data_IF_405684422962
#
_entry.id   IF_405684422962
#
_cell.length_a   1.000
_cell.length_b   1.000
_cell.length_c   1.000
_cell.angle_alpha   90.00
_cell.angle_beta   90.00
_cell.angle_gamma   90.00
#
_symmetry.space_group_name_H-M   'P 1'
#
loop_
_entity.id
_entity.type
_entity.pdbx_description
1 polymer ?
#
# COMPACT_ATOMS: atom_id res chain seq x y z
N UNK A 1 1.15 -21.52 16.26
CA UNK A 1 0.34 -20.90 15.37
C UNK A 1 -0.39 -19.09 15.75
N UNK A 2 0.29 -18.30 15.67
CA UNK A 2 0.10 -17.08 15.65
C UNK A 2 -0.43 -15.87 14.34
N UNK A 3 -1.42 -15.47 14.82
CA UNK A 3 -2.00 -14.43 14.30
C UNK A 3 -2.06 -12.69 14.22
N UNK A 4 -1.64 -12.12 13.59
CA UNK A 4 -1.05 -10.50 13.68
C UNK A 4 -2.01 -10.09 12.65
N UNK A 5 -2.63 -8.59 13.21
CA UNK A 5 -3.30 -8.08 12.04
C UNK A 5 -2.43 -6.83 11.78
N UNK A 6 -1.87 -6.66 10.85
CA UNK A 6 -0.85 -5.87 10.24
C UNK A 6 -1.24 -4.43 9.30
N UNK A 7 -0.53 -3.03 9.75
CA UNK A 7 -0.51 -2.37 8.75
C UNK A 7 0.54 -1.35 8.74
N UNK A 8 0.93 -0.61 7.84
CA UNK A 8 2.33 0.29 7.83
C UNK A 8 3.46 -0.40 8.35
N UNK A 9 4.41 0.66 8.29
CA UNK A 9 5.74 0.20 8.80
C UNK A 9 5.71 -0.39 10.03
N UNK A 10 5.12 -0.02 10.84
CA UNK A 10 5.19 -0.76 12.54
C UNK A 10 4.77 -1.77 12.63
N UNK A 11 3.96 -2.29 12.31
CA UNK A 11 3.09 -3.74 12.11
C UNK A 11 4.78 -4.57 11.42
N UNK A 12 5.11 -4.07 10.33
CA UNK A 12 6.09 -4.66 9.81
C UNK A 12 7.78 -5.11 10.52
N UNK A 13 7.72 -3.71 11.29
CA UNK A 13 9.01 -4.08 12.17
C UNK A 13 8.46 -5.09 13.52
N UNK A 14 7.26 -4.97 13.63
CA UNK A 14 6.96 -5.46 14.48
C UNK A 14 7.13 -7.01 14.35
N UNK A 15 6.14 -7.21 13.23
CA UNK A 15 6.39 -9.14 12.51
C UNK A 15 8.01 -9.28 12.33
N UNK A 16 8.51 -8.49 11.75
CA UNK A 16 10.28 -8.58 11.92
C UNK A 16 11.37 -9.08 12.72
N UNK A 17 10.71 -8.43 14.35
CA UNK A 17 11.15 -8.75 15.36
C UNK A 17 10.60 -10.14 15.94
N UNK A 18 9.40 -10.50 15.58
CA UNK A 18 8.70 -11.70 16.09
C UNK A 18 9.59 -12.83 15.53
N UNK A 19 9.63 -12.54 14.11
CA UNK A 19 10.08 -13.98 13.25
C UNK A 19 11.60 -13.75 13.68
N UNK A 20 11.86 -13.45 14.65
CA UNK A 20 13.60 -13.70 15.09
C UNK A 20 13.08 -15.11 16.96
N UNK A 21 12.18 -14.89 17.03
CA UNK A 21 11.83 -15.24 18.22
C UNK A 21 10.56 -16.97 17.84
N UNK A 22 9.83 -16.92 16.62
CA UNK A 22 8.67 -17.56 16.36
C UNK A 22 9.12 -18.24 14.63
N UNK A 23 9.02 -19.44 14.63
CA UNK A 23 9.32 -20.29 12.91
C UNK A 23 8.21 -19.54 12.87
N UNK A 24 8.98 -19.10 11.27
CA UNK A 24 7.57 -18.23 10.52
C UNK A 24 6.59 -18.91 9.46
N UNK A 25 6.50 -20.33 9.81
CA UNK A 25 5.74 -21.41 9.16
C UNK A 25 4.35 -21.29 10.11
N UNK A 26 4.76 -20.90 11.31
CA UNK A 26 3.65 -20.62 12.33
C UNK A 26 2.92 -19.45 12.35
N UNK A 27 3.27 -18.65 11.75
CA UNK A 27 2.89 -17.01 11.72
C UNK A 27 2.30 -16.58 10.36
N UNK A 28 0.74 -15.73 10.63
CA UNK A 28 -0.36 -15.58 9.93
C UNK A 28 -0.27 -13.79 10.00
N UNK A 29 0.30 -13.23 8.72
CA UNK A 29 0.00 -11.71 8.64
C UNK A 29 -1.33 -11.27 8.08
N UNK A 30 -2.14 -11.21 8.81
CA UNK A 30 -3.71 -10.54 8.23
C UNK A 30 -3.09 -9.09 7.70
N UNK A 31 -2.77 -8.40 6.17
CA UNK A 31 -2.38 -6.94 6.43
C UNK A 31 -3.62 -6.43 5.41
N UNK A 32 -3.99 -4.77 6.15
CA UNK A 32 -4.53 -3.78 5.62
C UNK A 32 -4.96 -3.56 4.39
N UNK A 33 -5.65 -3.34 3.79
CA UNK A 33 -6.05 -3.57 2.24
C UNK A 33 -6.77 -1.66 1.75
N UNK A 34 -6.90 -1.05 3.04
CA UNK A 34 -7.84 0.48 2.90
C UNK A 34 -7.08 1.22 2.27
N UNK A 35 -5.39 1.11 2.17
CA UNK A 35 -4.43 2.15 0.88
C UNK A 35 -4.54 1.68 0.19
N UNK A 36 -4.56 0.50 -0.28
CA UNK A 36 -4.66 -0.02 -1.83
C UNK A 36 -5.27 1.00 -2.70
N UNK A 37 -4.97 1.41 -3.82
CA UNK A 37 -4.99 2.23 -5.06
C UNK A 37 -4.70 1.91 -6.47
N UNK A 38 -5.38 2.34 -7.48
CA UNK A 38 -5.11 2.31 -8.96
C UNK A 38 -4.70 3.31 -9.59
N UNK A 39 -3.35 3.38 -9.72
CA UNK A 39 -2.53 4.34 -10.09
C UNK A 39 -2.30 4.40 -11.96
N UNK A 40 -1.83 5.13 -12.43
CA UNK A 40 -1.47 4.82 -14.20
C UNK A 40 -2.07 3.31 -14.34
N UNK A 41 -3.23 2.93 -13.96
CA UNK A 41 -3.90 1.38 -13.80
C UNK A 41 -3.20 0.49 -13.22
N UNK A 42 -2.17 0.26 -12.28
CA UNK A 42 -1.86 -0.03 -11.82
C UNK A 42 -2.34 -0.81 -10.27
N UNK A 43 -2.48 -1.95 -9.71
CA UNK A 43 -2.59 -1.89 -8.55
C UNK A 43 -1.52 -1.54 -7.75
N UNK A 44 -1.94 -1.80 -6.42
CA UNK A 44 -0.96 -0.91 -5.96
C UNK A 44 -1.29 -1.09 -4.03
N UNK A 45 -0.97 -1.77 -3.29
CA UNK A 45 -1.04 -2.32 -2.14
C UNK A 45 0.02 -2.13 -1.17
N UNK A 46 0.16 -0.58 -0.66
CA UNK A 46 1.20 -0.17 -0.21
C UNK A 46 1.34 -0.87 1.10
N UNK A 47 0.27 -1.47 2.33
CA UNK A 47 0.99 -2.19 3.42
C UNK A 47 1.47 -3.52 3.15
N UNK A 48 0.75 -4.12 2.34
CA UNK A 48 1.08 -5.54 1.59
C UNK A 48 2.61 -5.31 0.92
N UNK A 49 2.65 -4.57 0.42
CA UNK A 49 4.06 -4.17 0.10
C UNK A 49 5.13 -4.10 0.82
N UNK A 50 4.80 -2.88 1.90
CA UNK A 50 5.84 -2.94 3.20
C UNK A 50 5.90 -3.85 4.05
N UNK A 51 5.41 -4.86 4.21
CA UNK A 51 5.11 -5.97 4.98
C UNK A 51 6.07 -6.71 4.25
N UNK A 52 5.80 -6.87 3.15
CA UNK A 52 6.81 -7.67 2.16
C UNK A 52 8.15 -7.20 2.12
N UNK A 53 8.61 -5.99 1.88
CA UNK A 53 9.73 -5.55 1.69
C UNK A 53 10.79 -5.18 3.06
N UNK A 54 9.79 -5.41 3.95
CA UNK A 54 10.30 -5.04 5.46
C UNK A 54 11.09 -6.56 5.92
N UNK A 55 10.09 -7.69 5.30
CA UNK A 55 10.38 -9.10 5.82
C UNK A 55 11.20 -9.68 5.30
N UNK A 56 11.53 -8.98 3.69
CA UNK A 56 12.78 -9.70 3.03
C UNK A 56 14.09 -8.69 2.82
N UNK A 57 14.22 -7.68 3.88
CA UNK A 57 15.43 -6.47 4.22
C UNK A 57 15.82 -6.39 3.23
N UNK A 58 14.02 -5.94 2.16
CA UNK A 58 14.84 -5.00 0.88
C UNK A 58 14.14 -3.33 0.97
N UNK A 59 13.50 -3.24 2.43
CA UNK A 59 13.09 -1.97 2.63
C UNK A 59 14.27 -0.64 2.47
N UNK A 60 14.02 0.59 1.51
CA UNK A 60 14.86 1.56 2.12
C UNK A 60 15.23 2.33 3.61
N UNK A 61 16.58 1.67 4.07
CA UNK A 61 16.92 2.02 5.32
C UNK A 61 16.59 3.27 5.68
N UNK A 62 16.91 4.29 4.77
CA UNK A 62 17.01 6.00 5.01
C UNK A 62 15.86 6.46 5.24
N UNK A 63 14.97 5.99 4.13
CA UNK A 63 13.53 6.66 4.26
C UNK A 63 12.19 5.56 4.70
N UNK A 64 12.52 4.56 5.41
CA UNK A 64 11.80 3.65 5.71
C UNK A 64 10.38 2.92 5.13
N UNK A 65 10.87 3.43 3.85
CA UNK A 65 9.37 2.90 2.31
C UNK A 65 10.33 2.67 1.48
N UNK A 66 9.71 1.95 0.26
CA UNK A 66 10.16 1.39 -1.06
C UNK A 66 11.58 0.43 -1.02
N UNK A 67 12.22 0.28 -1.80
CA UNK A 67 13.16 -0.83 -2.23
C UNK A 67 14.50 -0.10 -1.95
N UNK A 68 15.44 -1.03 -1.29
CA UNK A 68 17.10 -0.56 -1.48
C UNK A 68 17.16 -0.62 -3.44
N UNK A 69 18.07 0.07 -3.50
CA UNK A 69 18.94 0.30 -4.61
C UNK A 69 18.05 0.43 -6.13
N UNK A 70 16.69 1.30 -5.35
CA UNK A 70 15.89 1.89 -6.57
C UNK A 70 16.06 2.86 -7.20
N UNK A 71 16.07 2.93 -8.63
CA UNK A 71 15.79 3.97 -9.14
C UNK A 71 14.95 4.77 -9.93
N UNK A 72 14.79 5.77 -10.45
CA UNK A 72 13.23 7.19 -10.11
C UNK A 72 13.31 7.09 -11.78
N UNK A 73 13.46 6.53 -12.68
CA UNK A 73 13.76 7.00 -14.09
C UNK A 73 12.50 6.75 -14.72
N UNK A 74 11.40 5.84 -14.34
CA UNK A 74 10.18 6.13 -14.94
C UNK A 74 9.12 7.74 -14.48
N UNK A 75 8.97 7.71 -12.94
CA UNK A 75 9.06 8.73 -12.60
C UNK A 75 9.63 9.94 -13.25
N UNK A 76 10.82 10.37 -13.47
CA UNK A 76 11.45 11.50 -14.55
C UNK A 76 10.73 11.53 -15.59
N UNK A 77 10.24 10.51 -16.45
CA UNK A 77 9.66 10.47 -17.53
C UNK A 77 8.70 11.23 -17.15
N UNK A 78 7.67 10.58 -16.48
CA UNK A 78 6.15 10.60 -16.24
C UNK A 78 6.26 12.18 -15.49
N UNK A 79 7.09 12.90 -15.35
CA UNK A 79 6.96 14.19 -14.53
C UNK A 79 7.24 15.01 -15.64
N UNK A 80 8.00 14.53 -17.11
CA UNK A 80 8.26 15.39 -18.00
C UNK A 80 7.18 15.46 -19.24
N UNK A 81 6.40 14.39 -18.90
CA UNK A 81 4.76 14.66 -19.80
C UNK A 81 3.91 15.30 -18.93
N UNK A 82 4.13 15.70 -18.15
CA UNK A 82 2.95 16.51 -17.15
C UNK A 82 1.93 15.55 -16.48
N UNK A 83 2.55 13.89 -16.01
CA UNK A 83 1.52 12.96 -15.73
C UNK A 83 1.72 12.94 -14.19
N UNK A 84 1.06 12.45 -13.15
CA UNK A 84 0.91 12.13 -12.22
C UNK A 84 2.07 11.46 -11.40
N UNK A 85 2.57 12.28 -10.53
CA UNK A 85 4.03 11.84 -9.95
C UNK A 85 3.81 12.44 -8.12
N UNK A 86 2.91 12.36 -7.77
CA UNK A 86 2.76 12.45 -6.30
C UNK A 86 3.14 11.68 -5.80
N UNK A 87 2.84 10.23 -5.82
CA UNK A 87 3.49 8.63 -5.69
C UNK A 87 4.47 8.21 -6.07
N UNK A 88 4.98 8.08 -5.28
CA UNK A 88 7.17 7.84 -5.83
C UNK A 88 6.61 6.52 -5.94
N UNK A 89 6.89 6.20 -7.38
CA UNK A 89 6.91 4.81 -8.10
C UNK A 89 8.28 4.47 -8.42
N UNK A 90 9.09 3.37 -7.80
CA UNK A 90 10.46 3.27 -8.06
C UNK A 90 10.15 2.10 -9.33
N UNK A 91 11.42 1.95 -10.05
CA UNK A 91 11.68 1.43 -11.17
C UNK A 91 11.87 -0.31 -10.94
N UNK A 92 11.72 -0.65 -9.62
CA UNK A 92 11.94 -2.07 -8.94
C UNK A 92 10.73 -2.54 -8.54
N UNK A 93 10.18 -1.59 -7.69
CA UNK A 93 8.74 -1.55 -7.22
C UNK A 93 7.58 -1.52 -8.23
N UNK A 94 7.60 -1.20 -9.35
CA UNK A 94 6.88 -1.03 -10.45
C UNK A 94 6.71 -2.73 -11.17
N UNK A 95 7.67 -3.51 -11.35
CA UNK A 95 7.48 -4.90 -11.38
C UNK A 95 6.86 -5.86 -10.40
N UNK A 96 6.96 -5.12 -9.09
CA UNK A 96 5.44 -5.98 -7.92
C UNK A 96 4.29 -5.45 -8.74
N UNK A 97 4.04 -4.17 -8.86
CA UNK A 97 2.60 -3.64 -9.35
C UNK A 97 2.62 -3.86 -10.68
N UNK A 98 3.49 -4.22 -11.68
CA UNK A 98 3.01 -4.76 -13.08
C UNK A 98 2.63 -5.87 -13.02
N UNK A 99 3.21 -7.25 -11.51
CA UNK A 99 2.65 -8.46 -11.65
C UNK A 99 1.54 -8.87 -10.82
N UNK A 100 1.38 -7.73 -10.09
CA UNK A 100 0.26 -7.71 -9.44
C UNK A 100 -0.98 -7.52 -10.32
N UNK A 101 -1.38 -6.37 -11.33
CA UNK A 101 -2.08 -5.98 -12.39
C UNK A 101 -2.34 -6.97 -13.06
N UNK A 102 -1.02 -7.38 -13.63
CA UNK A 102 -1.49 -9.24 -14.72
C UNK A 102 -2.24 -10.14 -13.86
N UNK A 103 -1.58 -10.32 -12.86
CA UNK A 103 -2.54 -11.69 -12.46
C UNK A 103 -3.60 -11.24 -11.87
N UNK A 104 -4.10 -10.04 -11.71
CA UNK A 104 -5.65 -9.64 -10.81
C UNK A 104 -6.79 -9.34 -12.51
N UNK A 105 -5.63 -9.30 -13.58
CA UNK A 105 -6.11 -9.30 -15.11
C UNK A 105 -6.96 -10.49 -15.10
N UNK A 106 -5.85 -11.35 -14.89
CA UNK A 106 -5.99 -13.10 -15.34
C UNK A 106 -6.77 -13.76 -14.52
N UNK A 107 -7.38 -12.68 -13.98
CA UNK A 107 -8.94 -13.61 -12.63
C UNK A 107 -8.29 -14.11 -11.39
N UNK A 108 -6.88 -14.04 -11.21
CA UNK A 108 -6.53 -14.35 -9.45
C UNK A 108 -6.90 -13.23 -8.99
N UNK A 109 -7.43 -14.07 -7.22
CA UNK A 109 -7.63 -12.77 -6.02
C UNK A 109 -6.44 -12.04 -5.62
N UNK A 110 -6.35 -11.45 -5.04
CA UNK A 110 -5.09 -10.00 -3.88
C UNK A 110 -4.86 -11.40 -3.00
N UNK A 111 -5.68 -12.27 -2.64
CA UNK A 111 -5.05 -13.31 -1.68
C UNK A 111 -4.03 -14.25 -2.03
N UNK A 112 -4.50 -14.89 -3.31
CA UNK A 112 -3.21 -15.30 -4.41
C UNK A 112 -2.18 -14.94 -4.73
N UNK A 113 -2.52 -13.40 -5.31
CA UNK A 113 -1.26 -13.01 -5.68
C UNK A 113 -0.66 -12.55 -4.63
N UNK A 114 -0.92 -12.30 -3.76
CA UNK A 114 0.05 -12.09 -2.38
C UNK A 114 0.75 -12.93 -1.51
N UNK A 115 -0.06 -14.22 -1.69
CA UNK A 115 0.77 -15.58 -1.80
C UNK A 115 2.26 -16.10 -2.56
N UNK A 116 1.58 -15.51 -4.10
CA UNK A 116 2.82 -15.92 -4.91
C UNK A 116 3.86 -14.65 -5.06
N UNK A 117 3.90 -13.65 -4.48
CA UNK A 117 4.71 -12.30 -4.01
C UNK A 117 5.76 -12.74 -3.18
N UNK A 118 4.85 -13.68 -1.85
CA UNK A 118 5.33 -13.74 -0.65
C UNK A 118 6.09 -15.21 -0.53
N UNK A 119 5.91 -16.08 -1.49
CA UNK A 119 6.79 -17.35 -1.77
C UNK A 119 8.17 -16.44 -2.76
N UNK A 120 7.81 -15.57 -3.35
CA UNK A 120 9.20 -15.07 -4.38
C UNK A 120 9.86 -14.43 -3.72
N UNK A 121 9.39 -14.11 -2.39
CA UNK A 121 10.71 -13.37 -1.44
C UNK A 121 11.14 -13.73 -0.47
N UNK A 122 10.78 -15.24 -0.58
CA UNK A 122 10.60 -16.20 0.50
C UNK A 122 10.95 -16.15 2.09
N UNK A 123 9.57 -15.48 2.24
CA UNK A 123 9.38 -15.14 3.95
C UNK A 123 9.40 -15.89 4.16
N UNK A 124 8.06 -17.28 4.19
CA UNK A 124 8.49 -18.46 5.11
C UNK A 124 7.10 -18.46 5.57
N UNK A 125 6.37 -17.33 5.73
CA UNK A 125 5.00 -16.75 6.77
C UNK A 125 4.14 -16.40 5.84
N UNK A 126 2.40 -16.92 6.22
CA UNK A 126 1.76 -16.43 5.45
C UNK A 126 1.30 -15.30 5.29
N UNK A 127 0.81 -14.42 4.48
CA UNK A 127 0.69 -13.32 4.17
C UNK A 127 -0.62 -13.17 3.67
N UNK A 128 -1.43 -12.28 4.49
CA UNK A 128 -2.94 -11.97 4.23
C UNK A 128 -3.93 -10.74 3.50
N UNK A 129 -4.44 -10.51 2.91
CA UNK A 129 -4.85 -9.31 2.75
C UNK A 129 -6.15 -9.64 3.68
N UNK A 130 -6.76 -8.48 4.33
CA UNK A 130 -7.56 -8.58 5.00
C UNK A 130 -8.77 -8.52 4.26
N UNK A 131 -8.93 -8.40 3.24
CA UNK A 131 -10.02 -8.87 2.31
C UNK A 131 -9.51 -9.02 0.98
N UNK A 132 -10.11 -9.45 -0.28
CA UNK A 132 -10.27 -9.75 -1.66
C UNK A 132 -10.83 -8.40 -1.89
N UNK A 133 -11.42 -8.46 -1.36
CA UNK A 133 -12.84 -7.29 -2.09
C UNK A 133 -12.52 -5.87 -2.38
N UNK A 134 -12.40 -4.87 -2.92
CA UNK A 134 -12.22 -3.59 -2.74
C UNK A 134 -12.98 -2.76 -2.08
N UNK A 135 -11.83 -2.38 -0.77
CA UNK A 135 -11.89 -1.93 0.90
C UNK A 135 -10.87 -0.61 0.63
N UNK A 136 -11.60 0.53 0.58
CA UNK A 136 -10.78 1.99 0.78
C UNK A 136 -10.75 2.60 1.92
N UNK A 137 -10.17 3.02 2.23
CA UNK A 137 -10.09 4.09 3.47
C UNK A 137 -10.11 5.88 2.60
N UNK A 138 -11.47 6.44 3.09
CA UNK A 138 -11.37 7.89 2.59
C UNK A 138 -11.67 8.69 3.77
N UNK A 139 -11.24 9.91 3.60
CA UNK A 139 -11.28 11.14 4.23
C UNK A 139 -11.85 12.33 3.46
N UNK A 140 -12.72 12.89 4.75
CA UNK A 140 -14.15 14.31 4.55
C UNK A 140 -12.91 15.34 4.95
N UNK A 141 -12.57 16.78 4.32
CA UNK A 141 -12.09 17.62 4.78
C UNK A 141 -12.88 18.28 5.01
N UNK A 142 -11.90 19.08 6.61
CA UNK A 142 -12.94 19.91 7.47
C UNK A 142 -12.28 21.23 7.03
N UNK A 143 -12.03 21.71 5.78
CA UNK A 143 -11.28 23.19 6.09
C UNK A 143 -10.47 22.98 4.30
N UNK A 144 -10.86 24.75 3.64
CA UNK A 144 -10.68 24.06 2.21
C UNK A 144 -9.06 24.26 2.68
N UNK A 145 -8.52 23.47 1.33
CA UNK A 145 -7.16 23.14 0.78
C UNK A 145 -7.01 23.83 0.05
N UNK A 146 -6.00 24.84 0.03
CA UNK A 146 -5.09 25.31 -0.88
C UNK A 146 -3.72 24.72 -1.15
N UNK A 147 -4.45 24.94 -3.19
CA UNK A 147 -3.49 24.51 -4.08
C UNK A 147 -1.88 24.37 -3.38
N UNK A 148 -1.79 23.37 -3.90
CA UNK A 148 0.27 23.08 -3.68
C UNK A 148 0.36 23.37 -5.25
N UNK A 149 1.44 23.03 -5.69
CA UNK A 149 2.81 23.16 -6.43
C UNK A 149 2.05 22.39 -7.42
N UNK A 150 1.11 21.24 -7.39
CA UNK A 150 1.12 20.50 -8.33
C UNK A 150 -0.20 19.17 -7.80
N UNK A 151 -1.25 20.31 -6.84
CA UNK A 151 -2.17 20.06 -6.43
C UNK A 151 -3.71 20.75 -7.04
N UNK A 152 -4.79 19.84 -6.77
CA UNK A 152 -5.87 20.80 -7.03
C UNK A 152 -6.02 22.05 -5.37
N UNK A 153 -7.14 23.01 -5.64
CA UNK A 153 -7.49 23.32 -4.79
C UNK A 153 -8.69 22.46 -4.61
N UNK A 154 -9.03 22.09 -2.74
CA UNK A 154 -10.26 21.49 -3.11
C UNK A 154 -10.72 22.22 -1.89
N UNK A 155 -11.98 22.44 -0.94
CA UNK A 155 -12.96 22.67 -0.63
C UNK A 155 -13.15 21.89 0.65
N UNK A 156 -13.98 22.18 1.86
CA UNK A 156 -14.30 21.87 3.21
C UNK A 156 -15.03 21.22 2.22
N UNK A 157 -15.80 19.80 3.12
CA UNK A 157 -16.35 18.56 2.76
C UNK A 157 -16.01 17.77 1.74
N UNK A 158 -15.20 18.02 0.58
CA UNK A 158 -14.48 17.36 0.10
C UNK A 158 -13.77 15.96 0.20
N UNK A 159 -14.37 14.60 -0.29
CA UNK A 159 -13.62 13.58 0.23
C UNK A 159 -12.60 12.91 -0.35
N UNK A 160 -11.81 12.62 -0.43
CA UNK A 160 -10.29 12.06 -0.90
C UNK A 160 -10.01 10.46 -0.16
N UNK A 161 -9.16 10.20 -1.20
CA UNK A 161 -8.13 8.90 -0.62
C UNK A 161 -6.99 9.29 0.08
N UNK A 162 -6.88 8.09 1.44
CA UNK A 162 -6.18 8.05 2.18
C UNK A 162 -4.82 8.27 1.74
N UNK A 163 -4.35 7.85 0.83
CA UNK A 163 -3.07 8.38 0.14
C UNK A 163 -2.48 9.77 -0.34
N UNK A 164 -4.38 10.41 -0.94
CA UNK A 164 -3.96 11.67 -1.72
C UNK A 164 -4.49 12.66 -0.36
N UNK A 165 -4.55 12.16 0.85
CA UNK A 165 -4.52 12.93 2.16
C UNK A 165 -3.24 12.87 2.80
N UNK A 166 -2.61 11.89 2.93
CA UNK A 166 -1.22 11.39 4.00
C UNK A 166 0.40 11.36 2.95
N UNK A 167 -0.18 11.25 1.68
CA UNK A 167 1.01 11.46 0.86
C UNK A 167 1.02 12.41 0.32
N UNK A 168 -0.15 12.87 -0.66
CA UNK A 168 -0.32 13.95 -1.65
C UNK A 168 -0.27 15.53 -0.77
N UNK A 169 -0.92 15.01 0.08
CA UNK A 169 -1.12 16.87 1.19
C UNK A 169 -0.18 16.72 2.15
N UNK A 170 0.98 15.62 2.82
CA UNK A 170 1.33 15.21 3.86
C UNK A 170 0.64 15.69 4.77
N UNK A 171 -0.81 14.89 4.94
CA UNK A 171 -1.71 14.90 6.56
C UNK A 171 -2.00 16.23 6.96
N UNK A 172 -1.56 17.23 6.23
CA UNK A 172 -1.42 18.84 6.67
C UNK A 172 -2.80 19.26 6.85
N UNK A 173 -4.31 19.24 6.22
CA UNK A 173 -5.14 19.68 6.27
C UNK A 173 -6.23 19.02 7.55
N UNK A 174 -7.17 19.33 8.16
CA UNK A 174 -8.03 18.82 9.38
C UNK A 174 -9.03 18.39 8.14
N UNK A 175 -8.93 16.86 8.86
CA UNK A 175 -10.46 15.91 8.72
C UNK A 175 -11.35 16.17 9.48
N UNK A 176 -12.83 16.52 8.87
CA UNK A 176 -13.87 16.22 9.47
C UNK A 176 -14.55 14.40 9.67
N UNK A 177 -14.31 13.98 9.36
CA UNK A 177 -14.44 12.55 9.10
C UNK A 177 -13.64 10.88 8.27
N UNK A 178 -13.61 9.72 8.73
CA UNK A 178 -13.13 9.07 8.31
C UNK A 178 -14.26 7.83 7.82
N UNK A 179 -14.24 7.37 6.37
CA UNK A 179 -15.25 6.51 6.30
C UNK A 179 -14.46 5.06 5.57
N UNK A 180 -15.05 3.72 5.38
CA UNK A 180 -13.97 2.52 5.10
C UNK A 180 -15.49 2.65 3.60
N UNK A 181 -14.88 2.89 2.43
CA UNK A 181 -15.42 2.43 1.00
C UNK A 181 -15.41 0.69 1.04
N UNK A 182 -16.95 0.42 0.84
CA UNK A 182 -16.84 -1.04 0.74
C UNK A 182 -16.74 -2.10 1.45
N UNK A 183 -16.61 -1.50 2.82
CA UNK A 183 -16.58 -2.42 3.90
C UNK A 183 -17.91 -2.99 4.30
N UNK A 184 -19.17 -2.58 3.80
CA UNK A 184 -20.47 -3.37 4.07
C UNK A 184 -20.86 -4.39 3.38
N UNK A 185 -19.92 -4.46 2.29
CA UNK A 185 -20.12 -5.68 1.32
C UNK A 185 -18.95 -6.74 0.88
N UNK A 186 -17.73 -6.17 2.56
CA UNK A 186 -16.81 -6.81 1.78
C UNK A 186 -16.72 -8.28 2.72
N UNK A 187 -16.10 -9.08 2.54
CA UNK A 187 -15.67 -10.47 2.96
C UNK A 187 -14.47 -10.64 3.43
N UNK A 188 -14.08 -11.09 4.54
CA UNK A 188 -12.63 -12.04 4.91
C UNK A 188 -11.84 -12.71 4.04
N UNK A 189 -10.46 -12.14 3.59
CA UNK A 189 -10.07 -13.24 2.41
C UNK A 189 -10.00 -14.87 3.03
N UNK A 190 -10.08 -15.54 2.35
CA UNK A 190 -9.70 -17.23 2.11
C UNK A 190 -8.76 -17.11 3.17
#
# INVERSE_FOLDING_TARGET
MITVIAGGVGAARMLRALLQVVEASEVTAIVNVGDDLVLHGLHISPDLDTVTYTLADAINPDTGWGLVNESWQSRTMLEQYGGVSWFGLGDRDLGTHLYRTQRLHEGADLATVTAEIAVAWNLGLTVLPATCDPLRTMVTLAADDPAGTNTPNLTAGTEISFQEYFVQRHHSVPISNVRFAGAEVSTPAP
#
